data_IF_387982556446
#
_entry.id   IF_387982556446
#
_cell.length_a   1.000
_cell.length_b   1.000
_cell.length_c   1.000
_cell.angle_alpha   90.00
_cell.angle_beta   90.00
_cell.angle_gamma   90.00
#
_symmetry.space_group_name_H-M   'P 1'
#
loop_
_entity.id
_entity.type
_entity.pdbx_description
1 polymer ?
#
# COMPACT_ATOMS: atom_id res chain seq x y z
N UNK A 1 19.99 0.01 21.02
CA UNK A 1 18.15 -0.10 20.08
C UNK A 1 18.08 -0.36 18.83
N UNK A 2 17.86 -0.75 18.02
CA UNK A 2 17.32 -0.30 16.69
C UNK A 2 15.84 0.18 16.73
N UNK A 3 14.98 0.19 15.56
CA UNK A 3 13.43 0.73 15.90
C UNK A 3 12.61 -0.30 15.58
N UNK A 4 13.15 -1.48 15.48
CA UNK A 4 12.21 -2.60 15.39
C UNK A 4 12.20 -2.95 16.95
N UNK A 5 13.05 -3.49 17.79
CA UNK A 5 12.83 -3.18 18.77
C UNK A 5 12.67 -2.11 19.87
N UNK A 6 12.84 -1.11 19.49
CA UNK A 6 12.25 0.06 20.00
C UNK A 6 10.55 0.35 19.81
N UNK A 7 9.72 0.13 18.90
CA UNK A 7 8.74 0.06 18.21
C UNK A 7 8.20 -1.35 19.16
N UNK A 8 8.64 -2.43 19.10
CA UNK A 8 7.71 -3.58 19.95
C UNK A 8 7.52 -3.39 21.43
N UNK A 9 8.46 -2.22 22.08
CA UNK A 9 8.39 -2.20 23.15
C UNK A 9 7.67 -0.99 23.92
N UNK A 10 7.31 -0.08 22.78
CA UNK A 10 6.46 1.20 23.06
C UNK A 10 4.99 0.25 22.68
N UNK A 11 4.97 -0.43 21.34
CA UNK A 11 3.82 -0.76 21.56
C UNK A 11 3.17 -2.12 22.17
N UNK A 12 3.59 -2.41 23.52
CA UNK A 12 3.87 -3.30 24.43
C UNK A 12 3.17 -2.48 25.71
N UNK A 13 3.89 -1.28 26.13
CA UNK A 13 3.53 -0.79 26.67
C UNK A 13 1.97 0.61 26.59
N UNK A 14 1.98 0.69 25.30
CA UNK A 14 0.58 1.48 25.55
C UNK A 14 -0.52 0.44 24.55
N UNK A 15 -0.27 -0.94 24.12
CA UNK A 15 -1.27 -1.78 23.66
C UNK A 15 -1.79 -1.49 22.09
N UNK A 16 -0.64 -0.78 21.45
CA UNK A 16 -1.09 -0.26 20.06
C UNK A 16 -1.10 -1.78 19.25
N UNK A 17 -1.93 -1.68 18.26
CA UNK A 17 -1.88 -2.62 17.30
C UNK A 17 -0.45 -3.07 16.61
N UNK A 18 -0.44 -1.76 15.90
CA UNK A 18 0.70 -1.48 15.18
C UNK A 18 1.51 -0.09 15.67
N UNK A 19 2.73 0.17 15.08
CA UNK A 19 3.40 1.56 15.52
C UNK A 19 4.04 2.01 13.48
N UNK A 20 3.97 2.83 13.16
CA UNK A 20 4.57 3.44 11.60
C UNK A 20 5.26 4.56 11.68
N UNK A 21 6.31 4.56 11.69
CA UNK A 21 7.12 5.95 10.74
C UNK A 21 7.97 5.59 10.09
N UNK A 22 7.31 4.90 9.34
CA UNK A 22 8.31 4.48 7.98
C UNK A 22 8.09 5.76 6.98
N UNK A 23 7.02 6.50 7.24
CA UNK A 23 7.22 7.64 5.97
C UNK A 23 7.97 8.97 6.49
N UNK A 24 8.49 9.28 7.22
CA UNK A 24 9.14 10.12 7.53
C UNK A 24 10.90 10.26 7.03
N UNK A 25 10.94 8.74 6.65
CA UNK A 25 12.72 9.05 5.79
C UNK A 25 13.82 8.96 7.05
N UNK A 26 13.26 8.87 8.18
CA UNK A 26 14.39 8.77 9.46
C UNK A 26 15.05 7.30 9.32
N UNK A 27 16.28 7.70 9.78
CA UNK A 27 17.46 6.56 9.92
C UNK A 27 16.85 5.90 11.42
N UNK A 28 16.50 4.66 11.47
CA UNK A 28 16.71 3.20 12.73
C UNK A 28 17.32 4.12 14.20
N UNK A 29 18.47 4.72 13.55
CA UNK A 29 18.80 4.77 15.20
C UNK A 29 17.82 6.32 15.66
N UNK A 30 17.42 7.26 14.58
CA UNK A 30 16.65 8.41 15.06
C UNK A 30 15.04 7.73 15.23
N UNK A 31 14.35 7.36 14.85
CA UNK A 31 13.19 6.71 15.37
C UNK A 31 13.51 5.55 16.21
N UNK A 32 14.30 4.65 16.74
CA UNK A 32 14.48 4.56 18.09
C UNK A 32 14.54 5.07 18.96
N UNK A 33 15.25 6.60 19.20
CA UNK A 33 15.26 7.77 20.03
C UNK A 33 13.44 8.28 20.26
N UNK A 34 12.71 8.12 19.37
CA UNK A 34 11.91 8.88 19.31
C UNK A 34 10.85 7.72 19.66
N UNK A 35 10.98 6.78 19.81
CA UNK A 35 10.28 5.30 20.50
C UNK A 35 10.69 5.20 21.92
N UNK A 36 11.74 5.36 22.01
CA UNK A 36 12.38 5.48 23.46
C UNK A 36 11.55 6.42 24.09
N UNK A 37 11.21 7.62 23.76
CA UNK A 37 11.08 8.71 24.55
C UNK A 37 9.71 8.57 24.57
N UNK A 38 8.64 7.76 24.26
CA UNK A 38 7.48 7.61 23.72
C UNK A 38 7.09 6.54 24.81
N UNK A 39 8.06 5.39 25.43
CA UNK A 39 8.24 4.75 26.33
C UNK A 39 8.33 4.98 27.36
N UNK A 40 9.63 6.41 27.54
CA UNK A 40 9.92 6.71 28.98
C UNK A 40 8.56 7.54 29.21
N UNK A 41 7.53 8.30 28.08
CA UNK A 41 6.75 9.01 28.76
C UNK A 41 5.49 8.36 29.24
N UNK A 42 5.22 6.86 28.70
CA UNK A 42 4.26 5.36 29.14
C UNK A 42 4.44 5.46 31.00
N UNK A 43 6.07 5.20 31.21
CA UNK A 43 6.84 4.81 32.27
C UNK A 43 6.39 6.05 33.35
N UNK A 44 6.56 7.15 32.72
CA UNK A 44 6.21 8.18 33.66
C UNK A 44 4.52 8.56 33.97
N UNK A 45 3.91 7.99 33.14
CA UNK A 45 2.68 8.95 32.91
C UNK A 45 1.34 8.10 32.58
N UNK A 46 1.86 6.72 32.57
CA UNK A 46 1.06 5.89 31.81
C UNK A 46 -0.32 5.37 32.78
N UNK A 47 -0.52 6.03 34.23
CA UNK A 47 -1.42 5.99 35.23
C UNK A 47 -2.42 7.30 34.42
N UNK A 48 -2.11 8.33 33.95
CA UNK A 48 -2.87 9.30 33.56
C UNK A 48 -3.73 9.27 32.21
N UNK A 49 -3.32 8.12 31.34
CA UNK A 49 -4.31 7.77 30.34
C UNK A 49 -5.62 7.03 30.55
N UNK A 50 -6.80 7.67 30.08
CA UNK A 50 -7.94 7.25 30.09
C UNK A 50 -8.20 5.45 29.59
N UNK A 51 -6.79 5.15 29.53
CA UNK A 51 -7.21 3.44 28.31
C UNK A 51 -6.05 2.88 29.14
N UNK A 52 -6.43 1.60 29.74
CA UNK A 52 -5.11 0.90 29.59
C UNK A 52 -4.54 0.30 28.70
N UNK A 53 -5.41 -0.26 27.38
CA UNK A 53 -4.62 -0.61 26.26
C UNK A 53 -5.42 0.31 24.77
N UNK A 54 -4.76 0.52 24.28
CA UNK A 54 -4.86 1.05 22.83
C UNK A 54 -5.60 0.15 21.65
N UNK A 55 -5.25 -1.28 21.89
CA UNK A 55 -6.17 -2.01 20.80
C UNK A 55 -7.75 -1.73 20.82
N UNK A 56 -8.09 -1.78 19.72
CA UNK A 56 -6.98 -2.19 18.09
C UNK A 56 -6.29 -0.96 17.11
N UNK A 57 -6.30 -0.01 17.99
CA UNK A 57 -6.03 1.52 17.31
C UNK A 57 -4.32 1.05 17.13
N UNK A 58 -4.29 1.51 15.85
CA UNK A 58 -2.71 2.15 15.57
C UNK A 58 -1.81 3.67 15.73
N UNK A 59 -1.01 3.33 15.83
CA UNK A 59 0.51 4.53 16.26
C UNK A 59 1.04 4.69 14.83
N UNK A 60 0.65 6.54 14.34
CA UNK A 60 1.23 6.73 12.94
C UNK A 60 2.56 7.81 13.62
N UNK A 61 2.99 8.12 13.36
CA UNK A 61 4.11 8.96 13.21
C UNK A 61 4.59 9.79 12.07
N UNK A 62 3.89 11.06 11.61
CA UNK A 62 4.01 11.52 10.80
C UNK A 62 4.18 13.41 10.86
N UNK A 63 4.68 13.50 10.20
CA UNK A 63 5.26 15.35 9.95
C UNK A 63 3.62 16.23 9.47
N UNK A 64 2.32 15.08 8.78
CA UNK A 64 1.71 15.76 7.81
C UNK A 64 0.27 16.17 9.14
N UNK A 65 0.21 17.79 9.60
CA UNK A 65 -0.79 17.56 10.05
C UNK A 65 -2.05 18.00 9.59
N UNK A 66 -2.43 17.18 8.62
CA UNK A 66 -3.60 17.12 7.80
C UNK A 66 -4.69 16.16 9.04
N UNK A 67 -5.47 16.88 9.44
CA UNK A 67 -6.63 16.60 9.79
C UNK A 67 -6.99 15.81 10.98
N UNK A 68 -7.06 16.30 12.25
CA UNK A 68 -7.57 15.36 13.46
C UNK A 68 -6.04 14.48 13.68
N UNK A 69 -6.03 14.22 15.23
CA UNK A 69 -5.14 13.53 15.89
C UNK A 69 -5.54 12.04 15.92
N UNK A 70 -7.16 11.68 15.37
CA UNK A 70 -7.28 10.60 15.98
C UNK A 70 -8.45 10.37 14.48
N UNK A 71 -8.17 9.24 13.86
CA UNK A 71 -9.01 9.03 12.67
C UNK A 71 -9.51 7.45 13.27
N UNK A 72 -10.90 7.88 13.60
CA UNK A 72 -12.39 6.32 13.99
C UNK A 72 -12.33 5.78 12.89
N UNK A 73 -12.40 6.17 11.78
CA UNK A 73 -12.29 5.48 10.27
C UNK A 73 -11.29 4.35 10.23
N UNK A 74 -9.79 4.91 9.78
CA UNK A 74 -9.04 3.73 9.96
C UNK A 74 -7.86 2.80 11.20
N UNK A 75 -8.74 3.97 11.93
CA UNK A 75 -8.30 3.23 13.66
C UNK A 75 -6.19 4.02 14.02
N UNK A 76 -6.46 5.01 13.33
CA UNK A 76 -4.93 5.77 13.50
C UNK A 76 -5.06 6.86 14.63
N UNK A 77 -4.41 6.46 16.06
CA UNK A 77 -3.83 7.97 16.32
C UNK A 77 -1.95 8.29 15.85
N UNK A 78 -2.42 9.85 15.37
CA UNK A 78 -1.53 10.62 14.76
C UNK A 78 -0.45 11.21 15.54
N UNK A 79 0.57 10.89 15.83
CA UNK A 79 1.57 11.43 16.98
C UNK A 79 2.76 12.55 15.81
N UNK A 80 2.97 14.21 15.92
CA UNK A 80 3.85 14.61 15.21
C UNK A 80 5.12 14.85 15.79
N UNK A 81 6.20 13.85 15.49
CA UNK A 81 7.74 13.51 15.84
C UNK A 81 7.98 14.98 16.60
N UNK A 82 7.70 16.23 15.79
CA UNK A 82 8.66 17.22 15.98
C UNK A 82 7.79 17.85 17.61
N UNK A 83 5.87 17.08 18.14
CA UNK A 83 5.85 18.15 19.16
C UNK A 83 6.43 17.37 20.04
N UNK A 84 6.17 18.30 21.63
CA UNK A 84 6.64 17.59 23.02
C UNK A 84 6.04 16.19 23.57
N UNK A 85 7.22 15.69 24.54
CA UNK A 85 6.23 14.66 24.75
C UNK A 85 5.32 14.89 25.36
N UNK A 86 4.65 16.02 26.03
CA UNK A 86 3.67 16.40 26.74
C UNK A 86 2.34 16.78 25.72
N UNK A 87 2.76 16.89 24.72
CA UNK A 87 1.88 17.51 23.66
C UNK A 87 1.40 15.60 22.88
N UNK A 88 1.79 14.68 23.16
CA UNK A 88 1.85 13.08 22.69
C UNK A 88 1.38 13.05 23.79
N UNK A 89 1.34 13.29 25.03
CA UNK A 89 0.48 12.76 25.61
C UNK A 89 -0.90 13.31 26.43
N UNK A 90 -0.98 14.48 25.80
CA UNK A 90 -2.25 15.34 25.49
C UNK A 90 -3.13 14.76 24.51
N UNK A 91 -2.61 14.63 23.60
CA UNK A 91 -3.18 13.54 22.33
C UNK A 91 -3.52 12.07 22.67
N UNK A 92 -2.87 11.24 23.38
CA UNK A 92 -3.46 9.66 24.07
C UNK A 92 -4.59 10.00 25.12
N UNK A 93 -4.18 11.43 25.78
CA UNK A 93 -5.40 11.26 26.61
C UNK A 93 -6.36 11.37 26.35
N UNK A 94 -6.80 12.00 25.41
CA UNK A 94 -7.57 12.13 24.60
C UNK A 94 -8.55 11.40 24.13
N UNK A 95 -8.14 9.77 23.56
CA UNK A 95 -8.48 8.60 23.26
C UNK A 95 -9.40 8.13 24.17
N UNK A 96 -10.86 7.56 24.15
CA UNK A 96 -11.66 7.23 24.86
C UNK A 96 -11.83 5.87 24.94
N UNK A 97 -12.79 5.02 25.98
CA UNK A 97 -13.18 4.02 25.61
C UNK A 97 -14.44 3.69 24.24
N UNK A 98 -15.53 5.12 24.52
CA UNK A 98 -15.90 5.76 23.36
C UNK A 98 -15.46 5.39 22.39
N UNK A 99 -14.61 6.62 21.86
CA UNK A 99 -14.08 6.28 20.66
C UNK A 99 -13.24 5.10 20.00
N UNK A 100 -12.88 3.64 21.22
CA UNK A 100 -12.65 2.72 20.31
C UNK A 100 -13.80 2.07 20.27
N UNK A 101 -14.78 2.22 20.61
CA UNK A 101 -16.09 1.61 20.60
C UNK A 101 -16.62 2.07 19.16
N UNK A 102 -16.56 3.18 18.81
CA UNK A 102 -17.00 4.36 17.64
C UNK A 102 -16.17 2.99 16.18
N UNK A 103 -14.51 2.91 16.69
CA UNK A 103 -13.90 2.56 15.51
C UNK A 103 -14.43 1.01 15.33
N UNK A 104 -14.76 0.46 16.25
CA UNK A 104 -15.45 -1.18 16.24
C UNK A 104 -16.52 -1.27 15.21
N UNK A 105 -17.36 -0.14 15.88
CA UNK A 105 -18.85 -0.32 15.36
C UNK A 105 -18.63 0.52 13.59
N UNK A 106 -17.68 1.21 13.22
CA UNK A 106 -17.13 1.59 11.81
C UNK A 106 -16.43 0.96 10.76
N UNK A 107 -15.74 0.13 11.85
CA UNK A 107 -15.00 -1.19 11.18
C UNK A 107 -16.14 -2.24 10.53
N UNK A 108 -17.20 -2.34 11.73
CA UNK A 108 -18.14 -3.68 11.81
C UNK A 108 -18.75 -3.07 10.10
N UNK A 109 -19.39 -2.12 10.55
CA UNK A 109 -20.55 -1.36 9.21
C UNK A 109 -19.46 -1.52 7.87
N UNK A 110 -18.08 -1.62 7.50
CA UNK A 110 -17.73 -1.07 6.75
C UNK A 110 -17.39 -2.57 5.93
N UNK A 111 -17.19 -3.67 6.84
CA UNK A 111 -17.00 -4.95 6.65
C UNK A 111 -18.33 -5.39 5.65
N UNK A 112 -19.39 -5.59 6.75
CA UNK A 112 -20.77 -5.26 5.98
C UNK A 112 -21.17 -4.93 4.61
N UNK A 113 -20.46 -3.39 4.40
CA UNK A 113 -21.11 -2.88 3.45
C UNK A 113 -20.29 -3.25 2.13
N UNK A 114 -18.88 -3.48 2.51
CA UNK A 114 -17.74 -4.17 1.54
C UNK A 114 -18.27 -5.60 0.82
N UNK A 115 -18.69 -6.59 1.74
CA UNK A 115 -19.19 -7.64 1.37
C UNK A 115 -20.60 -7.39 0.47
N UNK A 116 -21.34 -6.53 0.62
CA UNK A 116 -22.53 -6.43 -0.39
C UNK A 116 -22.01 -5.95 -2.05
N UNK A 117 -21.55 -4.70 -1.46
CA UNK A 117 -20.83 -4.06 -2.86
C UNK A 117 -19.63 -5.37 -3.94
N UNK A 118 -19.53 -5.43 -3.12
CA UNK A 118 -18.24 -6.43 -3.93
C UNK A 118 -18.56 -7.57 -4.41
N UNK A 119 -20.11 -8.34 -3.50
CA UNK A 119 -20.85 -9.38 -4.08
C UNK A 119 -21.14 -8.81 -5.16
N UNK A 120 -22.15 -7.77 -5.12
CA UNK A 120 -23.25 -7.71 -6.22
C UNK A 120 -22.90 -7.28 -7.31
N UNK A 121 -21.74 -6.54 -7.41
CA UNK A 121 -21.01 -5.81 -8.09
C UNK A 121 -19.78 -6.30 -9.02
N UNK A 122 -18.86 -7.49 -8.55
CA UNK A 122 -17.92 -8.71 -8.94
C UNK A 122 -16.88 -7.82 -8.95
N UNK A 123 -16.64 -6.93 -7.86
CA UNK A 123 -15.53 -6.39 -8.14
C UNK A 123 -14.73 -6.75 -6.14
N UNK A 124 -13.59 -5.94 -6.44
CA UNK A 124 -12.56 -5.82 -4.87
C UNK A 124 -12.55 -4.37 -4.88
N UNK A 125 -12.91 -3.78 -3.74
CA UNK A 125 -12.71 -2.51 -3.83
C UNK A 125 -11.78 -2.36 -2.79
N UNK A 126 -10.83 -1.23 -3.12
CA UNK A 126 -9.82 -0.47 -1.86
C UNK A 126 -10.00 0.78 -2.11
N UNK A 127 -9.36 1.44 -0.91
CA UNK A 127 -9.34 2.65 -0.74
C UNK A 127 -7.70 3.24 -1.20
N UNK A 128 -8.11 4.61 -2.17
CA UNK A 128 -6.82 5.29 -2.78
C UNK A 128 -6.26 6.15 -1.86
N UNK A 129 -5.02 6.18 -2.27
CA UNK A 129 -3.97 7.32 -1.17
C UNK A 129 -4.71 8.55 -1.16
N UNK A 130 -5.34 9.53 -2.52
CA UNK A 130 -5.78 10.47 -2.06
C UNK A 130 -7.30 10.68 -1.24
N UNK A 131 -7.84 9.48 -0.64
CA UNK A 131 -9.35 9.19 -0.01
C UNK A 131 -9.26 9.00 1.27
N UNK A 132 -9.58 10.01 1.81
CA UNK A 132 -9.85 9.62 3.48
C UNK A 132 -10.74 8.40 3.55
N UNK A 133 -10.08 8.39 5.01
CA UNK A 133 -10.82 7.25 5.38
C UNK A 133 -12.39 6.82 5.91
N UNK A 134 -12.94 8.43 6.13
CA UNK A 134 -14.13 9.05 6.46
C UNK A 134 -14.88 8.84 4.90
N UNK A 135 -14.17 9.83 3.66
CA UNK A 135 -14.74 9.15 2.26
C UNK A 135 -15.18 7.97 1.70
N UNK A 136 -14.14 6.91 2.02
CA UNK A 136 -13.94 5.91 1.60
C UNK A 136 -15.45 5.12 2.23
N UNK A 137 -15.52 5.13 3.76
CA UNK A 137 -16.50 4.67 4.66
C UNK A 137 -17.87 4.92 3.62
N UNK A 138 -17.99 6.64 3.78
CA UNK A 138 -19.22 7.09 3.48
C UNK A 138 -19.62 6.52 2.11
N UNK A 139 -18.68 6.45 1.00
CA UNK A 139 -18.65 6.15 -0.19
C UNK A 139 -19.17 4.98 -0.42
N UNK A 140 -18.72 3.70 0.69
CA UNK A 140 -19.01 2.11 0.65
C UNK A 140 -20.29 2.09 1.14
N UNK A 141 -20.57 3.07 2.13
CA UNK A 141 -22.24 3.15 2.70
C UNK A 141 -23.29 2.85 1.53
N UNK A 142 -22.92 4.45 1.33
CA UNK A 142 -24.17 5.14 0.18
C UNK A 142 -24.64 4.14 -1.59
N UNK A 143 -23.12 3.27 -1.60
CA UNK A 143 -23.18 2.09 -2.75
C UNK A 143 -23.57 1.16 -2.20
N UNK A 144 -23.79 0.79 -1.20
CA UNK A 144 -24.18 -0.70 -0.71
C UNK A 144 -25.81 -0.71 -0.15
N UNK A 145 -26.34 0.74 0.53
CA UNK A 145 -27.59 1.23 0.72
C UNK A 145 -28.39 1.30 -0.93
N UNK A 146 -27.81 2.27 -1.82
CA UNK A 146 -27.79 2.11 -2.84
C UNK A 146 -28.53 0.59 -3.71
N UNK A 147 -27.33 -0.17 -3.70
CA UNK A 147 -27.63 -1.68 -4.28
C UNK A 147 -28.70 -2.25 -3.33
N UNK A 148 -28.60 -2.37 -1.54
CA UNK A 148 -29.75 -2.68 -1.53
C UNK A 148 -31.05 -2.69 -1.45
N UNK A 149 -31.29 -1.34 -2.01
CA UNK A 149 -32.71 -0.53 -2.32
C UNK A 149 -33.45 -1.22 -3.66
N UNK A 150 -31.98 -0.97 -4.54
CA UNK A 150 -32.45 -2.01 -5.64
C UNK A 150 -32.93 -3.50 -5.53
N UNK A 151 -32.24 -4.02 -5.24
CA UNK A 151 -32.58 -5.33 -5.00
C UNK A 151 -34.16 -6.00 -3.95
N UNK A 152 -34.28 -4.79 -3.08
CA UNK A 152 -36.03 -4.54 -2.65
C UNK A 152 -37.08 -4.59 -3.69
N UNK A 153 -36.89 -3.40 -4.61
CA UNK A 153 -37.66 -2.77 -5.57
C UNK A 153 -37.67 -3.88 -7.00
N UNK A 154 -36.65 -4.83 -6.87
CA UNK A 154 -36.48 -5.20 -8.54
C UNK A 154 -36.82 -6.92 -8.06
N UNK A 155 -37.27 -6.99 -6.83
CA UNK A 155 -37.60 -8.58 -6.43
C UNK A 155 -36.55 -9.72 -7.15
N UNK A 156 -35.55 -9.44 -7.00
CA UNK A 156 -34.49 -10.01 -7.66
C UNK A 156 -33.15 -10.85 -6.92
N UNK A 157 -32.89 -11.57 -6.68
CA UNK A 157 -32.39 -12.43 -6.29
C UNK A 157 -30.56 -12.19 -6.64
N UNK A 158 -29.85 -12.11 -5.64
CA UNK A 158 -28.36 -11.83 -5.47
C UNK A 158 -28.04 -13.09 -6.92
N UNK A 159 -27.77 -12.80 -7.99
CA UNK A 159 -26.82 -13.47 -8.56
C UNK A 159 -25.78 -13.77 -8.44
N UNK A 160 -25.42 -15.42 -8.03
CA UNK A 160 -23.45 -15.19 -7.56
C UNK A 160 -23.09 -15.94 -8.86
N UNK A 161 -23.51 -15.30 -9.77
CA UNK A 161 -22.83 -16.16 -11.55
C UNK A 161 -21.44 -14.95 -11.60
N UNK A 162 -20.92 -14.34 -10.29
CA UNK A 162 -19.85 -13.87 -10.51
C UNK A 162 -18.84 -14.50 -10.24
N UNK A 163 -18.96 -15.91 -9.58
CA UNK A 163 -17.60 -16.92 -8.90
C UNK A 163 -16.71 -17.17 -9.87
N UNK A 164 -17.38 -17.03 -11.52
CA UNK A 164 -16.01 -18.01 -12.40
C UNK A 164 -14.91 -16.84 -12.90
N UNK A 165 -15.33 -15.19 -12.92
CA UNK A 165 -14.13 -14.24 -13.56
C UNK A 165 -13.55 -13.59 -12.63
N UNK A 166 -12.08 -13.57 -12.56
CA UNK A 166 -11.29 -12.74 -11.54
C UNK A 166 -12.33 -11.03 -11.47
N UNK A 167 -12.28 -10.80 -9.94
CA UNK A 167 -12.38 -10.13 -9.60
C UNK A 167 -11.84 -8.11 -10.37
N UNK A 168 -12.67 -7.34 -10.38
CA UNK A 168 -11.77 -6.60 -11.21
C UNK A 168 -11.55 -5.67 -9.79
N UNK A 169 -10.20 -4.68 -9.50
CA UNK A 169 -9.40 -4.48 -8.42
C UNK A 169 -10.59 -2.38 -8.79
N UNK A 170 -11.70 -2.03 -8.07
CA UNK A 170 -11.80 -0.54 -8.03
C UNK A 170 -11.17 -0.19 -6.84
N UNK A 171 -10.21 1.28 -7.47
CA UNK A 171 -10.17 2.11 -6.51
C UNK A 171 -10.48 3.22 -6.06
N UNK A 172 -10.80 3.89 -5.01
CA UNK A 172 -11.47 5.05 -4.54
C UNK A 172 -10.82 5.95 -4.21
N UNK A 173 -10.98 6.77 -4.95
CA UNK A 173 -9.87 8.00 -4.87
C UNK A 173 -11.31 9.32 -4.15
N UNK A 174 -10.05 10.79 -4.03
CA UNK A 174 -10.75 11.72 -3.39
C UNK A 174 -11.37 12.39 -5.14
N UNK A 175 -12.56 12.84 -4.82
CA UNK A 175 -13.56 13.73 -5.47
C UNK A 175 -12.71 14.72 -6.53
N UNK A 176 -11.08 15.34 -5.97
CA UNK A 176 -10.40 16.33 -6.32
C UNK A 176 -9.79 15.66 -7.88
N UNK A 177 -9.22 14.24 -7.20
CA UNK A 177 -8.39 13.36 -8.35
C UNK A 177 -8.65 12.49 -9.13
N UNK A 178 -10.42 12.16 -9.04
CA UNK A 178 -11.03 11.80 -9.89
C UNK A 178 -12.69 11.69 -9.74
N UNK A 179 -12.71 12.65 -10.99
CA UNK A 179 -14.23 13.21 -11.03
C UNK A 179 -15.09 12.27 -11.76
N UNK A 180 -14.29 11.34 -12.28
CA UNK A 180 -15.39 10.00 -13.30
C UNK A 180 -14.42 8.45 -13.56
N UNK A 181 -14.68 7.35 -13.78
CA UNK A 181 -14.31 6.12 -13.54
C UNK A 181 -13.01 5.77 -14.88
N UNK A 182 -11.60 5.78 -14.63
CA UNK A 182 -10.23 5.68 -15.10
C UNK A 182 -10.00 4.25 -15.03
N UNK A 183 -9.46 3.91 -15.82
CA UNK A 183 -8.68 2.95 -16.15
C UNK A 183 -7.42 2.79 -15.88
N UNK A 184 -6.46 2.43 -14.91
CA UNK A 184 -4.70 2.90 -14.35
C UNK A 184 -4.10 1.57 -15.68
N UNK A 185 -2.88 1.62 -15.74
CA UNK A 185 -1.98 1.29 -16.14
C UNK A 185 -1.82 -0.51 -15.88
N UNK A 186 -2.23 -0.28 -14.28
CA UNK A 186 -1.96 -2.02 -13.62
C UNK A 186 -3.39 -2.89 -13.90
N UNK A 187 -4.27 -2.07 -14.70
CA UNK A 187 -5.82 -2.74 -14.81
C UNK A 187 -6.84 -2.73 -13.40
N UNK A 188 -6.63 -1.79 -12.66
CA UNK A 188 -7.31 -1.07 -11.71
C UNK A 188 -8.20 0.17 -12.10
N UNK A 189 -9.30 -0.24 -12.23
CA UNK A 189 -10.22 0.98 -11.84
C UNK A 189 -10.44 2.19 -11.08
N UNK A 190 -10.32 3.30 -11.36
CA UNK A 190 -9.90 4.20 -10.72
C UNK A 190 -11.64 4.77 -10.50
N UNK A 191 -12.28 5.50 -9.28
CA UNK A 191 -13.73 5.98 -9.31
C UNK A 191 -13.40 7.50 -8.04
N UNK A 192 -14.10 8.30 -8.42
CA UNK A 192 -14.46 9.45 -7.29
C UNK A 192 -15.03 9.18 -5.85
N UNK A 193 -14.75 9.16 -4.98
CA UNK A 193 -15.67 8.90 -3.64
C UNK A 193 -16.97 9.85 -3.30
N UNK A 194 -17.84 10.75 -4.67
CA UNK A 194 -18.61 12.03 -4.43
C UNK A 194 -19.25 10.92 -5.80
N UNK A 195 -18.70 10.33 -6.86
CA UNK A 195 -19.56 9.37 -7.51
C UNK A 195 -20.80 8.63 -7.15
N UNK A 196 -21.77 9.09 -7.72
CA UNK A 196 -23.65 8.71 -7.62
C UNK A 196 -23.09 6.44 -7.70
N UNK A 197 -24.19 5.84 -6.95
CA UNK A 197 -24.10 4.59 -7.25
C UNK A 197 -24.02 4.09 -8.57
N UNK A 198 -24.96 4.70 -9.77
CA UNK A 198 -25.35 4.59 -11.25
C UNK A 198 -23.64 4.95 -11.76
N UNK A 199 -23.04 5.74 -11.65
CA UNK A 199 -21.92 6.64 -12.16
C UNK A 199 -20.74 5.82 -12.30
N UNK A 200 -20.70 4.91 -11.07
CA UNK A 200 -19.91 3.76 -10.15
C UNK A 200 -20.09 2.80 -11.21
N UNK A 201 -21.73 2.36 -10.94
CA UNK A 201 -21.85 1.11 -11.80
C UNK A 201 -21.54 1.06 -13.11
N UNK A 202 -21.94 2.07 -13.99
CA UNK A 202 -21.78 2.02 -15.31
C UNK A 202 -20.28 2.43 -16.09
N UNK A 203 -19.62 3.26 -15.04
CA UNK A 203 -18.06 3.14 -14.94
C UNK A 203 -17.59 1.79 -14.88
N UNK A 204 -18.02 1.04 -14.33
CA UNK A 204 -17.38 -0.47 -14.04
C UNK A 204 -17.65 -1.47 -15.47
N UNK A 205 -18.83 -1.33 -15.52
CA UNK A 205 -19.48 -2.21 -16.80
C UNK A 205 -18.71 -1.82 -17.82
N UNK A 206 -18.63 -0.92 -18.20
CA UNK A 206 -17.88 -0.07 -19.41
C UNK A 206 -16.40 -0.54 -19.25
N UNK A 207 -15.82 -0.46 -18.53
CA UNK A 207 -14.14 -0.35 -18.57
C UNK A 207 -13.60 -2.09 -17.83
N UNK A 208 -14.55 -3.00 -17.46
CA UNK A 208 -14.19 -4.18 -16.88
C UNK A 208 -13.77 -5.32 -17.73
N UNK A 209 -14.12 -5.43 -19.04
CA UNK A 209 -13.09 -6.11 -20.08
C UNK A 209 -11.93 -5.35 -20.55
N UNK A 210 -11.52 -4.23 -20.26
CA UNK A 210 -10.24 -3.90 -20.69
C UNK A 210 -9.76 -3.76 -19.40
N UNK A 211 -9.92 -3.71 -18.29
CA UNK A 211 -9.39 -4.10 -17.24
C UNK A 211 -8.98 -5.48 -16.98
N UNK A 212 -9.85 -6.34 -17.17
CA UNK A 212 -9.70 -7.83 -17.03
C UNK A 212 -8.02 -8.01 -18.42
N UNK A 213 -8.37 -7.42 -19.28
CA UNK A 213 -7.13 -7.99 -20.29
C UNK A 213 -5.71 -6.96 -19.72
N UNK A 214 -6.03 -6.13 -19.08
CA UNK A 214 -4.19 -5.51 -18.61
C UNK A 214 -4.05 -5.90 -17.91
N UNK A 215 -4.97 -6.63 -16.76
CA UNK A 215 -4.39 -7.48 -15.64
C UNK A 215 -3.59 -8.80 -15.90
N UNK A 216 -4.12 -9.95 -16.74
CA UNK A 216 -3.71 -10.44 -17.30
C UNK A 216 -2.67 -10.45 -18.05
N UNK A 217 -2.58 -9.21 -19.07
CA UNK A 217 -1.18 -8.60 -19.99
C UNK A 217 -0.20 -8.57 -18.26
N UNK A 218 -0.54 -7.74 -17.62
CA UNK A 218 0.42 -7.55 -16.39
C UNK A 218 0.78 -8.69 -16.04
N UNK A 219 0.05 -9.87 -15.47
CA UNK A 219 0.40 -10.97 -14.50
C UNK A 219 1.55 -11.67 -15.96
N UNK A 220 1.47 -11.84 -17.17
CA UNK A 220 2.14 -12.49 -18.22
C UNK A 220 3.68 -11.87 -18.23
N UNK A 221 3.58 -10.39 -17.94
CA UNK A 221 5.12 -9.98 -17.81
C UNK A 221 5.61 -9.77 -16.73
N UNK A 222 4.67 -9.66 -15.30
CA UNK A 222 5.60 -10.33 -14.32
C UNK A 222 5.97 -11.70 -14.45
N UNK A 223 4.85 -12.49 -15.00
CA UNK A 223 5.81 -13.90 -14.48
C UNK A 223 6.99 -14.23 -15.90
N UNK A 224 6.88 -13.21 -17.01
CA UNK A 224 7.84 -13.30 -17.92
C UNK A 224 9.53 -13.06 -17.31
N UNK A 225 9.33 -11.28 -16.36
CA UNK A 225 10.20 -10.54 -15.68
C UNK A 225 10.96 -11.70 -14.65
N UNK A 226 9.91 -12.94 -14.15
CA UNK A 226 9.93 -13.51 -13.11
C UNK A 226 10.86 -14.64 -13.54
N UNK A 227 11.19 -15.48 -15.14
CA UNK A 227 11.30 -16.54 -15.58
C UNK A 227 12.67 -15.42 -15.97
N UNK A 228 12.91 -14.42 -16.38
CA UNK A 228 14.01 -14.33 -16.98
C UNK A 228 15.22 -13.66 -16.00
N UNK A 229 14.51 -13.04 -14.78
CA UNK A 229 15.38 -13.17 -13.52
C UNK A 229 16.19 -14.55 -12.91
N UNK A 230 14.91 -15.75 -13.09
CA UNK A 230 16.06 -17.26 -12.69
C UNK A 230 16.67 -17.29 -13.86
N UNK A 231 16.56 -17.27 -14.94
CA UNK A 231 17.29 -17.55 -16.26
C UNK A 231 19.16 -16.58 -16.14
N UNK A 232 18.55 -15.14 -15.48
CA UNK A 232 20.00 -14.52 -15.83
C UNK A 232 20.72 -15.27 -14.64
N UNK A 233 19.80 -15.74 -13.09
CA UNK A 233 20.68 -15.78 -12.02
C UNK A 233 21.27 -17.23 -12.62
N UNK A 234 20.82 -18.24 -13.05
CA UNK A 234 21.33 -19.35 -13.51
C UNK A 234 22.65 -19.62 -14.53
N UNK A 235 22.27 -18.61 -15.35
CA UNK A 235 23.56 -17.98 -16.39
C UNK A 235 24.60 -17.68 -15.64
N UNK A 236 24.61 -16.34 -14.96
CA UNK A 236 25.81 -15.69 -14.85
C UNK A 236 25.85 -15.53 -13.61
N UNK A 237 25.04 -16.62 -12.45
CA UNK A 237 25.69 -16.94 -10.80
C UNK A 237 25.35 -15.84 -10.41
N UNK A 238 24.43 -14.95 -10.64
CA UNK A 238 24.14 -13.64 -9.64
C UNK A 238 23.06 -14.64 -8.54
N UNK A 239 23.73 -13.73 -7.15
CA UNK A 239 23.37 -13.89 -6.09
C UNK A 239 21.68 -13.33 -6.13
N UNK A 240 21.12 -12.18 -6.54
CA UNK A 240 19.96 -11.52 -6.24
C UNK A 240 19.80 -10.70 -7.79
N UNK A 241 19.01 -10.52 -8.35
CA UNK A 241 18.94 -9.64 -9.21
C UNK A 241 17.34 -8.77 -8.65
N UNK A 242 17.79 -7.42 -8.76
CA UNK A 242 16.92 -6.14 -8.16
C UNK A 242 16.47 -4.94 -8.56
N UNK A 243 15.57 -4.35 -8.62
CA UNK A 243 15.60 -3.11 -9.29
C UNK A 243 16.18 -1.65 -8.17
N UNK A 244 17.23 -0.96 -8.77
CA UNK A 244 17.73 0.15 -7.98
C UNK A 244 17.16 1.55 -8.26
N UNK A 245 17.19 1.98 -6.95
CA UNK A 245 16.61 2.94 -6.56
C UNK A 245 15.63 3.57 -7.30
N UNK A 246 16.02 4.97 -7.39
CA UNK A 246 15.10 6.52 -7.80
C UNK A 246 15.84 6.35 -9.21
N UNK A 247 14.62 6.76 -10.16
CA UNK A 247 13.25 6.65 -10.81
C UNK A 247 12.94 4.74 -10.80
N UNK A 248 11.64 4.68 -10.40
CA UNK A 248 11.10 3.10 -10.01
C UNK A 248 11.37 2.56 -11.61
N UNK A 249 12.35 1.86 -11.32
CA UNK A 249 12.03 1.19 -13.07
C UNK A 249 11.17 0.01 -13.26
N UNK A 250 10.45 0.51 -14.33
CA UNK A 250 9.53 -0.48 -15.14
C UNK A 250 9.33 -1.99 -15.13
N UNK A 251 8.86 -2.94 -15.05
CA UNK A 251 8.63 -4.52 -15.41
C UNK A 251 9.14 -4.37 -16.78
N UNK A 252 9.12 -3.64 -18.06
CA UNK A 252 9.36 -3.40 -19.15
C UNK A 252 10.83 -3.16 -20.03
N UNK A 253 11.43 -2.34 -18.96
CA UNK A 253 12.64 -1.60 -18.99
C UNK A 253 13.40 -3.21 -18.36
N UNK A 254 12.73 -3.60 -16.83
CA UNK A 254 13.60 -4.53 -16.37
C UNK A 254 13.67 -5.76 -17.30
N UNK A 255 12.55 -6.01 -17.93
CA UNK A 255 12.79 -7.15 -19.48
C UNK A 255 13.54 -6.88 -20.58
N UNK A 256 13.47 -5.80 -20.78
CA UNK A 256 14.56 -5.61 -21.63
C UNK A 256 15.29 -5.51 -21.41
N UNK A 257 16.33 -4.77 -20.18
CA UNK A 257 17.86 -5.01 -19.71
C UNK A 257 18.19 -6.68 -19.63
N UNK A 258 17.49 -7.27 -18.97
CA UNK A 258 17.31 -8.70 -18.79
C UNK A 258 17.09 -9.74 -19.99
N UNK A 259 16.86 -9.23 -21.10
CA UNK A 259 16.78 -9.80 -22.72
C UNK A 259 18.17 -9.18 -22.89
N UNK A 260 18.47 -8.18 -22.96
CA UNK A 260 19.81 -7.91 -23.58
C UNK A 260 20.69 -8.18 -22.78
N UNK A 261 21.02 -8.80 -21.86
CA UNK A 261 22.21 -9.15 -21.12
C UNK A 261 21.87 -10.51 -21.47
N UNK A 262 21.11 -11.55 -21.24
CA UNK A 262 20.69 -12.60 -21.81
C UNK A 262 21.25 -13.04 -23.31
N UNK A 263 20.44 -12.11 -24.10
CA UNK A 263 21.38 -12.67 -25.51
C UNK A 263 22.66 -11.80 -26.08
N UNK A 264 23.09 -11.23 -25.00
CA UNK A 264 24.79 -10.60 -25.41
C UNK A 264 25.81 -12.19 -26.01
N UNK A 265 26.38 -11.84 -26.89
CA UNK A 265 27.28 -13.15 -27.44
C UNK A 265 28.57 -12.88 -26.87
N UNK A 266 28.79 -12.02 -25.56
CA UNK A 266 29.96 -12.17 -24.42
C UNK A 266 29.47 -13.03 -23.42
N UNK A 267 28.78 -13.85 -23.49
CA UNK A 267 27.76 -13.74 -22.22
C UNK A 267 28.86 -15.18 -21.78
N UNK A 268 29.75 -15.87 -22.17
CA UNK A 268 30.71 -16.75 -21.22
C UNK A 268 32.33 -15.99 -21.27
N UNK A 269 32.12 -14.54 -21.86
CA UNK A 269 33.48 -13.88 -20.81
C UNK A 269 32.55 -13.42 -19.01
N UNK A 270 31.21 -13.00 -19.39
CA UNK A 270 30.74 -11.89 -18.09
C UNK A 270 30.02 -13.38 -17.09
N UNK A 271 30.29 -14.89 -17.30
CA UNK A 271 29.56 -16.02 -16.21
C UNK A 271 30.39 -15.94 -15.62
N UNK A 272 31.88 -15.98 -15.79
CA UNK A 272 33.14 -15.97 -14.38
C UNK A 272 33.06 -14.50 -13.66
N UNK A 273 32.94 -13.28 -14.33
CA UNK A 273 32.83 -11.97 -13.41
C UNK A 273 31.96 -11.47 -12.78
N UNK A 274 30.85 -12.18 -12.93
CA UNK A 274 29.57 -12.09 -12.12
C UNK A 274 29.07 -12.42 -11.28
N UNK A 275 29.64 -13.99 -11.04
CA UNK A 275 29.18 -14.74 -10.20
C UNK A 275 29.56 -14.20 -8.91
N UNK A 276 28.31 -14.81 -8.16
CA UNK A 276 28.49 -14.39 -6.79
C UNK A 276 27.77 -13.36 -6.48
N UNK A 277 27.75 -12.13 -7.10
CA UNK A 277 27.36 -10.48 -7.22
C UNK A 277 25.98 -10.41 -7.22
N UNK A 278 24.91 -9.61 -6.91
CA UNK A 278 23.87 -8.85 -7.04
C UNK A 278 23.78 -7.74 -7.99
N UNK A 279 22.96 -7.44 -8.93
CA UNK A 279 22.45 -6.92 -10.25
C UNK A 279 21.41 -6.18 -9.62
N UNK A 280 21.61 -4.72 -9.51
CA UNK A 280 20.56 -3.88 -9.27
C UNK A 280 20.67 -3.25 -10.91
N UNK A 281 19.22 -3.37 -11.07
CA UNK A 281 18.51 -2.38 -12.35
C UNK A 281 18.43 -1.34 -12.09
N UNK A 282 18.59 -0.17 -12.38
CA UNK A 282 18.50 1.35 -12.45
C UNK A 282 17.50 1.89 -13.61
N UNK A 283 17.30 2.87 -13.88
CA UNK A 283 16.87 4.04 -14.55
C UNK A 283 17.61 4.41 -15.79
N UNK A 284 16.76 5.21 -16.61
CA UNK A 284 17.98 5.66 -17.73
C UNK A 284 18.36 6.75 -16.89
N UNK A 285 20.00 7.20 -17.59
CA UNK A 285 20.82 8.54 -17.26
C UNK A 285 21.70 7.72 -16.43
N UNK A 286 21.79 6.94 -15.39
CA UNK A 286 22.52 6.04 -14.92
C UNK A 286 23.84 5.89 -15.73
N UNK A 287 24.91 5.43 -14.59
CA UNK A 287 26.25 4.82 -15.60
C UNK A 287 26.18 3.39 -14.74
N UNK A 288 26.84 2.57 -15.26
CA UNK A 288 27.70 1.19 -14.64
C UNK A 288 27.97 1.40 -13.37
N UNK A 289 28.07 1.40 -12.03
CA UNK A 289 28.53 1.76 -10.95
C UNK A 289 28.40 0.54 -10.13
N UNK A 290 29.19 0.17 -8.84
CA UNK A 290 28.76 -0.48 -7.57
C UNK A 290 28.19 0.32 -7.13
N UNK A 291 26.99 -0.65 -5.90
CA UNK A 291 26.82 0.03 -5.31
C UNK A 291 27.19 -0.05 -3.70
N UNK A 292 26.75 0.72 -2.61
CA UNK A 292 27.07 0.46 -1.30
C UNK A 292 27.98 -0.75 -1.03
N UNK A 293 26.26 -1.27 -1.18
CA UNK A 293 26.14 -2.68 -0.28
C UNK A 293 27.17 -4.11 -1.68
N UNK A 294 27.93 -3.82 -2.65
CA UNK A 294 28.93 -4.45 -3.08
C UNK A 294 27.91 -4.98 -4.63
N UNK A 295 26.44 -4.84 -4.75
CA UNK A 295 25.59 -4.71 -5.84
C UNK A 295 26.68 -4.57 -7.41
N UNK A 296 26.58 -4.95 -8.28
CA UNK A 296 26.16 -4.37 -9.81
C UNK A 296 25.25 -3.48 -10.10
N UNK A 297 25.53 -2.52 -10.30
CA UNK A 297 24.16 -1.56 -10.83
C UNK A 297 24.44 -1.27 -12.31
N UNK A 298 23.38 -0.91 -12.86
CA UNK A 298 23.17 -1.23 -14.57
C UNK A 298 22.31 -0.41 -14.62
N UNK A 299 22.23 0.60 -15.89
CA UNK A 299 20.94 1.23 -16.45
C UNK A 299 19.69 0.57 -16.92
N UNK A 300 19.06 0.22 -17.12
CA UNK A 300 18.24 -0.78 -17.85
C UNK A 300 18.40 -0.53 -20.07
N UNK A 301 18.99 0.77 -19.83
CA UNK A 301 18.94 1.23 -21.31
C UNK A 301 20.90 1.11 -21.87
N UNK A 302 21.56 0.24 -20.77
CA UNK A 302 22.97 -0.04 -20.94
C UNK A 302 23.49 -0.02 -22.42
N UNK A 303 24.36 -0.11 -23.34
CA UNK A 303 24.42 -0.84 -24.49
C UNK A 303 26.03 -1.68 -24.37
N UNK A 304 26.11 -2.23 -25.08
CA UNK A 304 27.50 -3.76 -25.43
C UNK A 304 28.16 -2.72 -26.11
N UNK A 305 29.21 -1.86 -25.90
CA UNK A 305 30.14 -1.34 -27.13
C UNK A 305 31.22 -2.23 -27.69
#
# INVERSE_FOLDING_TARGET
MDASAAALVARRAYGFQSIDGTSLGWSSANLAICLSTLTALFDEHGSSLQLTSFYPLRLLLSSDEIQGKIDLYDGIIMLNPAATPLQWLQTLKNVSHDDIGKYKINQTRLKRYLEIVQNSLGIKLKKGHSCSSYDYHMFVERLAIGIENRLKEEGMVLSSQALALERVLVTVESSQACRRGVLNANGSIRVGADMTGEAVAASIARLSTDARKKVIKQADLLQTVKTNIGRAQEEFGFYRVYRAGLPKVTSEEVLTCLSTLLESTELDQLKGSLAGNSLGIAGSGHYCHLGDDGSIVVPWDWQTR
#
